data_IF_927041028566
#
_entry.id   IF_927041028566
#
_cell.length_a   1.000
_cell.length_b   1.000
_cell.length_c   1.000
_cell.angle_alpha   90.00
_cell.angle_beta   90.00
_cell.angle_gamma   90.00
#
_symmetry.space_group_name_H-M   'P 1'
#
loop_
_entity.id
_entity.type
_entity.pdbx_description
1 polymer ?
#
# COMPACT_ATOMS: atom_id res chain seq x y z
N UNK A 1 -3.99 -0.37 -4.28
CA UNK A 1 -4.22 -1.37 -3.36
C UNK A 1 -4.12 -2.65 -4.06
N UNK A 2 -4.09 -3.55 -3.16
CA UNK A 2 -3.30 -5.15 -3.42
C UNK A 2 -4.96 -6.22 -3.59
N UNK A 3 -4.08 -7.35 -4.27
CA UNK A 3 -5.16 -8.20 -4.32
C UNK A 3 -5.61 -8.15 -6.15
N UNK A 4 -5.38 -7.31 -6.90
CA UNK A 4 -5.97 -6.69 -7.97
C UNK A 4 -5.13 -7.71 -9.07
N UNK A 5 -4.05 -8.48 -8.89
CA UNK A 5 -3.41 -9.15 -9.70
C UNK A 5 -2.02 -8.59 -10.06
N UNK A 6 -1.03 -7.94 -8.99
CA UNK A 6 -0.03 -7.17 -8.90
C UNK A 6 0.94 -8.02 -8.34
N UNK A 7 1.98 -8.04 -9.24
CA UNK A 7 3.27 -9.04 -8.58
C UNK A 7 3.87 -8.14 -7.45
N UNK A 8 4.78 -8.91 -6.21
CA UNK A 8 5.87 -8.21 -5.78
C UNK A 8 6.45 -6.82 -6.88
N UNK A 9 7.44 -7.91 -7.31
CA UNK A 9 7.76 -6.74 -8.39
C UNK A 9 7.56 -5.57 -9.21
N UNK A 10 6.39 -5.53 -9.61
CA UNK A 10 5.61 -4.41 -9.91
C UNK A 10 5.27 -2.74 -8.86
N UNK A 11 4.82 -3.63 -7.74
CA UNK A 11 5.03 -2.38 -6.37
C UNK A 11 5.86 -2.31 -6.32
N UNK A 12 6.94 -2.78 -6.25
CA UNK A 12 8.80 -2.61 -5.96
C UNK A 12 9.29 -1.01 -7.15
N UNK A 13 8.91 -1.61 -8.29
CA UNK A 13 8.93 -0.48 -9.22
C UNK A 13 8.04 0.49 -9.18
N UNK A 14 6.73 0.38 -8.73
CA UNK A 14 6.17 1.95 -8.35
C UNK A 14 6.66 2.20 -7.32
N UNK A 15 7.36 1.64 -6.33
CA UNK A 15 7.82 2.79 -5.18
C UNK A 15 9.21 3.42 -5.22
N UNK A 16 9.68 2.64 -5.93
CA UNK A 16 10.97 3.41 -7.26
C UNK A 16 10.30 5.04 -7.61
N UNK A 17 9.28 4.70 -8.30
CA UNK A 17 8.27 6.05 -8.97
C UNK A 17 7.77 6.90 -7.89
N UNK A 18 7.35 6.56 -6.82
CA UNK A 18 6.90 7.43 -5.73
C UNK A 18 7.77 7.52 -5.21
N UNK A 19 9.01 7.49 -4.54
CA UNK A 19 10.23 8.35 -4.06
C UNK A 19 11.01 9.37 -4.51
N UNK A 20 10.98 8.98 -5.93
CA UNK A 20 11.21 9.63 -7.47
C UNK A 20 10.55 10.85 -7.55
N UNK A 21 9.24 10.79 -7.53
CA UNK A 21 8.44 12.02 -7.31
C UNK A 21 8.23 12.71 -5.84
N UNK A 22 8.62 12.56 -4.85
CA UNK A 22 8.93 13.18 -3.95
C UNK A 22 7.51 12.91 -3.11
N UNK A 23 7.26 11.74 -3.56
CA UNK A 23 5.55 11.59 -2.37
C UNK A 23 6.10 10.92 -0.94
N UNK A 24 5.84 12.38 0.23
CA UNK A 24 5.89 11.72 1.36
C UNK A 24 5.17 10.31 2.33
N UNK A 25 3.63 10.23 1.65
CA UNK A 25 2.99 9.41 2.66
C UNK A 25 2.58 8.13 1.53
N UNK A 26 2.77 6.35 1.82
CA UNK A 26 2.42 5.60 0.69
C UNK A 26 1.15 4.97 1.80
N UNK A 27 0.45 4.48 1.58
CA UNK A 27 -1.12 3.63 1.76
C UNK A 27 -0.98 2.47 1.22
N UNK A 28 -1.30 1.11 1.20
CA UNK A 28 -1.34 0.00 0.99
C UNK A 28 -2.41 -0.91 1.94
N UNK A 29 -3.12 -1.44 0.63
CA UNK A 29 -4.27 -1.90 1.44
C UNK A 29 -5.12 -2.73 1.11
N UNK A 30 -6.15 -4.39 1.49
CA UNK A 30 -6.43 -5.31 0.70
C UNK A 30 -7.71 -4.19 -0.47
N UNK A 31 -7.90 -4.39 -1.31
CA UNK A 31 -8.60 -4.58 -2.48
C UNK A 31 -10.02 -5.41 -1.93
N UNK A 32 -10.83 -4.42 -1.12
CA UNK A 32 -12.07 -5.84 -0.97
C UNK A 32 -13.31 -5.29 -2.33
N UNK A 33 -13.66 -6.24 -3.15
CA UNK A 33 -14.80 -6.16 -3.76
C UNK A 33 -15.76 -5.58 -3.79
N UNK A 34 -16.35 -4.19 -4.06
CA UNK A 34 -17.48 -3.85 -3.45
C UNK A 34 -18.78 -4.48 -3.66
N UNK A 35 -19.03 -4.79 -4.65
CA UNK A 35 -20.11 -5.52 -5.51
C UNK A 35 -19.39 -6.49 -6.57
N UNK A 36 -20.47 -7.90 -6.83
CA UNK A 36 -20.30 -8.60 -7.38
C UNK A 36 -19.85 -8.41 -9.18
N UNK A 37 -20.29 -6.88 -9.65
CA UNK A 37 -20.06 -6.42 -11.24
C UNK A 37 -18.68 -5.36 -11.28
N UNK A 38 -17.55 -5.48 -9.57
CA UNK A 38 -16.46 -5.14 -9.97
C UNK A 38 -15.40 -5.97 -9.93
N UNK A 39 -14.44 -5.17 -10.47
CA UNK A 39 -12.95 -6.30 -10.55
C UNK A 39 -13.33 -7.64 -9.66
N UNK A 40 -12.86 -8.67 -9.97
CA UNK A 40 -12.78 -9.90 -9.06
C UNK A 40 -11.54 -9.45 -7.92
N UNK A 41 -11.77 -10.20 -6.85
CA UNK A 41 -10.20 -10.00 -6.12
C UNK A 41 -9.53 -11.09 -6.52
N UNK A 42 -8.34 -11.21 -6.99
CA UNK A 42 -7.65 -12.04 -7.66
C UNK A 42 -6.84 -12.56 -6.53
N UNK A 43 -6.27 -12.49 -5.56
CA UNK A 43 -6.08 -12.90 -4.39
C UNK A 43 -6.13 -12.01 -2.87
N UNK A 44 -6.27 -12.96 -1.53
CA UNK A 44 -6.34 -12.17 -0.75
C UNK A 44 -4.88 -12.32 -0.11
N UNK A 45 -4.03 -11.21 0.50
CA UNK A 45 -2.72 -11.07 1.11
C UNK A 45 -3.01 -11.45 2.35
N UNK A 46 -1.75 -12.61 2.97
CA UNK A 46 -1.59 -12.83 4.45
C UNK A 46 -1.30 -11.61 5.17
N UNK A 47 -0.69 -11.35 6.58
CA UNK A 47 -0.19 -10.23 7.18
C UNK A 47 1.45 -10.10 6.56
N UNK A 48 1.74 -10.99 6.64
CA UNK A 48 3.25 -11.57 6.26
C UNK A 48 4.18 -10.35 4.89
N UNK A 49 3.11 -10.84 4.25
CA UNK A 49 2.86 -10.02 2.70
C UNK A 49 2.82 -8.86 2.68
N UNK A 50 1.97 -8.23 3.63
CA UNK A 50 1.39 -6.65 3.66
C UNK A 50 2.58 -6.22 4.56
N UNK A 51 3.66 -6.61 5.39
CA UNK A 51 4.78 -6.49 6.35
C UNK A 51 6.08 -6.61 4.84
N UNK A 52 5.86 -7.42 4.09
CA UNK A 52 7.14 -6.96 2.78
C UNK A 52 6.91 -6.12 2.29
N UNK A 53 5.74 -5.93 2.14
CA UNK A 53 5.16 -4.24 1.13
C UNK A 53 5.41 -3.22 2.30
N UNK A 54 5.47 -3.11 3.48
CA UNK A 54 6.15 -1.72 4.21
C UNK A 54 7.23 -1.69 4.48
N UNK A 55 8.04 -2.96 4.71
CA UNK A 55 9.42 -2.98 4.07
C UNK A 55 10.18 -2.48 3.29
N UNK A 56 9.65 -2.91 1.86
CA UNK A 56 9.95 -2.55 0.75
C UNK A 56 9.98 -0.85 1.00
N UNK A 57 8.70 -0.18 1.33
CA UNK A 57 8.34 0.93 0.93
C UNK A 57 9.07 1.63 1.55
N UNK A 58 9.74 1.20 3.33
CA UNK A 58 10.65 2.05 3.97
C UNK A 58 11.63 1.98 3.72
N UNK A 59 12.33 0.88 2.93
CA UNK A 59 13.62 1.02 2.45
C UNK A 59 13.64 1.47 1.42
N UNK A 60 12.77 1.57 0.84
CA UNK A 60 12.73 2.96 -0.80
C UNK A 60 12.88 3.91 -0.47
N UNK A 61 12.77 4.41 0.93
CA UNK A 61 12.98 5.70 1.55
C UNK A 61 11.71 6.43 1.54
N UNK A 62 10.62 6.07 2.05
CA UNK A 62 9.35 7.01 1.66
C UNK A 62 9.03 7.08 3.27
N UNK A 63 8.83 8.68 3.74
CA UNK A 63 9.02 8.75 5.06
C UNK A 63 7.93 8.22 5.75
N UNK A 64 6.12 8.03 5.22
CA UNK A 64 5.13 7.73 5.58
C UNK A 64 4.93 6.55 5.10
N UNK A 65 4.72 5.38 5.33
CA UNK A 65 4.35 4.18 4.96
C UNK A 65 2.96 3.24 6.20
N UNK A 66 2.30 3.39 5.32
CA UNK A 66 0.95 2.79 6.13
C UNK A 66 0.62 1.45 5.16
N UNK A 67 0.61 0.16 5.52
CA UNK A 67 0.46 -0.65 4.90
C UNK A 67 -0.48 -2.14 5.85
N UNK A 68 -1.42 -2.65 5.11
CA UNK A 68 -2.15 -3.46 6.10
C UNK A 68 -3.39 -3.52 5.40
N UNK A 69 -4.30 -4.83 5.62
CA UNK A 69 -5.44 -5.55 5.30
C UNK A 69 -6.91 -4.20 5.08
N UNK A 70 -6.95 -3.84 6.02
CA UNK A 70 -8.21 -2.71 6.32
C UNK A 70 -7.20 -1.45 5.93
N UNK A 71 -6.27 -0.98 5.56
CA UNK A 71 -5.47 0.38 5.44
C UNK A 71 -6.44 1.03 4.57
N UNK A 72 -6.99 2.19 4.09
CA UNK A 72 -7.23 2.96 3.65
C UNK A 72 -6.94 4.42 3.72
N UNK A 73 -6.95 5.23 2.68
CA UNK A 73 -6.19 6.26 2.54
C UNK A 73 -5.95 7.14 3.28
N UNK A 74 -7.40 7.38 3.87
CA UNK A 74 -7.73 8.59 5.24
C UNK A 74 -7.62 7.37 6.84
N UNK A 75 -7.55 6.41 6.51
CA UNK A 75 -7.07 5.63 7.78
C UNK A 75 -5.89 6.31 8.65
N UNK A 76 -6.39 6.83 10.06
CA UNK A 76 -5.63 7.74 11.17
C UNK A 76 -4.89 8.83 10.15
N UNK A 77 -5.56 9.39 9.23
CA UNK A 77 -4.81 10.27 7.95
C UNK A 77 -4.23 11.61 8.88
N UNK A 78 -4.83 11.78 10.15
CA UNK A 78 -4.25 13.24 11.20
C UNK A 78 -3.23 12.37 12.01
N UNK A 79 -3.01 11.42 12.13
CA UNK A 79 -2.17 10.46 13.50
C UNK A 79 -0.97 10.48 11.84
N UNK A 80 -1.14 10.51 10.59
CA UNK A 80 0.12 9.95 9.87
C UNK A 80 0.65 11.10 9.31
N UNK A 81 0.20 12.53 9.50
CA UNK A 81 0.98 13.91 9.15
C UNK A 81 2.13 13.95 10.18
N UNK A 82 3.88 14.60 9.81
CA UNK A 82 4.74 14.58 10.45
C UNK A 82 4.06 15.73 11.48
N UNK A 83 3.93 15.54 13.09
CA UNK A 83 3.58 16.76 13.68
C UNK A 83 5.02 17.88 13.79
N UNK A 84 4.65 18.98 13.49
CA UNK A 84 4.84 20.29 13.67
C UNK A 84 5.87 20.35 14.98
#
# INVERSE_FOLDING_TARGET
MLGLGETFAEVVELLHDVRQHQIDIFTAGQYLQPTRTHLPVERYLTPDEFDLFRDAASHAGIPGVFVGPLVRSSYHADEQLPQE
#
